data_IF_133820392125
#
_entry.id   IF_133820392125
#
_cell.length_a   1.000
_cell.length_b   1.000
_cell.length_c   1.000
_cell.angle_alpha   90.00
_cell.angle_beta   90.00
_cell.angle_gamma   90.00
#
_symmetry.space_group_name_H-M   'P 1'
#
loop_
_entity.id
_entity.type
_entity.pdbx_description
1 polymer ?
#
# COMPACT_ATOMS: atom_id res chain seq x y z
N UNK A 1 -31.36 -15.06 -0.61
CA UNK A 1 -30.96 -14.16 0.03
C UNK A 1 -30.01 -13.54 -0.29
N UNK A 2 -29.81 -11.71 -0.45
CA UNK A 2 -28.27 -11.08 -1.05
C UNK A 2 -27.72 -11.53 0.47
N UNK A 3 -26.55 -11.81 -0.77
CA UNK A 3 -25.03 -12.11 -0.35
C UNK A 3 -24.79 -11.20 1.66
N UNK A 4 -24.51 -11.56 2.24
CA UNK A 4 -24.16 -10.75 3.05
C UNK A 4 -22.50 -11.03 3.82
N UNK A 5 -21.81 -10.56 2.74
CA UNK A 5 -20.35 -10.88 3.27
C UNK A 5 -19.61 -10.70 4.37
N UNK A 6 -20.36 -9.76 5.12
CA UNK A 6 -19.57 -10.07 6.71
C UNK A 6 -20.31 -10.95 7.23
N UNK A 7 -21.66 -11.33 7.22
CA UNK A 7 -21.50 -12.70 8.12
C UNK A 7 -21.00 -13.59 7.27
N UNK A 8 -21.33 -13.62 6.14
CA UNK A 8 -21.11 -15.45 5.15
C UNK A 8 -19.63 -15.50 4.92
N UNK A 9 -18.36 -14.69 4.99
CA UNK A 9 -17.34 -14.57 4.60
C UNK A 9 -16.50 -14.51 6.16
N UNK A 10 -17.37 -12.90 6.93
CA UNK A 10 -16.06 -12.99 7.70
C UNK A 10 -17.57 -13.51 9.10
N UNK A 11 -18.04 -14.21 8.91
CA UNK A 11 -18.70 -14.72 10.32
C UNK A 11 -19.04 -13.41 11.40
N UNK A 12 -18.94 -12.38 11.01
CA UNK A 12 -19.84 -11.15 11.64
C UNK A 12 -21.29 -11.09 12.13
N UNK A 13 -21.58 -11.32 13.48
CA UNK A 13 -23.32 -11.49 13.83
C UNK A 13 -23.83 -10.37 13.11
N UNK A 14 -25.43 -10.60 12.73
CA UNK A 14 -26.19 -9.52 12.53
C UNK A 14 -26.35 -8.77 13.15
N UNK A 15 -26.57 -8.92 14.24
CA UNK A 15 -26.69 -7.68 15.58
C UNK A 15 -25.41 -7.04 15.40
N UNK A 16 -24.09 -6.88 14.71
CA UNK A 16 -23.48 -5.97 15.33
C UNK A 16 -24.20 -4.82 13.51
N UNK A 17 -23.54 -3.29 14.12
CA UNK A 17 -24.31 -2.51 13.08
C UNK A 17 -23.31 -2.39 11.63
N UNK A 18 -24.00 -2.21 10.46
CA UNK A 18 -23.21 -2.12 9.06
C UNK A 18 -23.10 -0.83 8.68
N UNK A 19 -21.85 -0.58 8.44
CA UNK A 19 -21.10 -1.00 8.35
C UNK A 19 -20.59 -1.76 9.47
N UNK A 20 -19.72 -2.91 9.87
CA UNK A 20 -18.65 -2.89 11.04
C UNK A 20 -17.89 -1.80 11.18
N UNK A 21 -17.64 -1.79 12.58
CA UNK A 21 -15.81 -0.81 13.17
C UNK A 21 -14.96 -1.72 12.48
N UNK A 22 -13.77 -0.95 12.53
CA UNK A 22 -12.50 -1.81 11.76
C UNK A 22 -12.20 -2.41 12.92
N UNK A 23 -12.36 -2.72 14.21
CA UNK A 23 -11.77 -3.42 15.14
C UNK A 23 -12.88 -5.34 14.75
N UNK A 24 -14.35 -4.83 14.37
CA UNK A 24 -14.99 -5.86 14.60
C UNK A 24 -14.79 -6.77 13.06
N UNK A 25 -14.29 -5.49 12.24
CA UNK A 25 -14.15 -5.92 10.88
C UNK A 25 -12.95 -7.05 10.77
N UNK A 26 -11.81 -6.70 11.41
CA UNK A 26 -10.65 -7.27 11.33
C UNK A 26 -10.62 -8.43 12.66
N UNK A 27 -11.71 -8.27 12.86
CA UNK A 27 -12.14 -9.45 14.50
C UNK A 27 -10.87 -9.47 15.49
N UNK A 28 -10.52 -8.26 15.71
CA UNK A 28 -10.06 -7.81 17.00
C UNK A 28 -10.72 -7.39 18.13
N UNK A 29 -10.40 -7.57 19.44
CA UNK A 29 -10.95 -6.24 20.60
C UNK A 29 -10.81 -5.08 20.20
N UNK A 30 -12.22 -4.39 21.06
CA UNK A 30 -11.57 -3.13 20.66
C UNK A 30 -10.79 -2.29 21.27
N UNK A 31 -9.78 -1.58 20.53
CA UNK A 31 -8.80 -0.61 21.14
C UNK A 31 -7.52 -1.79 21.35
N UNK A 32 -7.43 -2.45 20.48
CA UNK A 32 -6.39 -3.83 20.28
C UNK A 32 -5.60 -2.36 19.95
N UNK A 33 -4.14 -2.42 20.23
CA UNK A 33 -2.77 -1.35 20.44
C UNK A 33 -1.11 -2.32 19.69
N UNK A 34 -1.82 -3.60 19.68
CA UNK A 34 -0.96 -4.21 19.42
C UNK A 34 -0.50 -4.46 17.89
N UNK A 35 0.04 -3.85 17.05
CA UNK A 35 0.00 -3.69 15.70
C UNK A 35 0.21 -4.72 15.28
N UNK A 36 1.34 -5.60 15.54
CA UNK A 36 1.46 -7.14 15.05
C UNK A 36 0.31 -8.31 14.95
N UNK A 37 -0.63 -7.86 15.84
CA UNK A 37 -1.85 -8.57 15.97
C UNK A 37 -2.82 -7.50 14.82
N UNK A 38 -2.96 -6.71 14.48
CA UNK A 38 -3.74 -6.01 13.64
C UNK A 38 -3.36 -6.95 12.25
N UNK A 39 -2.09 -6.49 12.35
CA UNK A 39 -1.62 -7.16 10.48
C UNK A 39 -1.96 -8.74 10.60
N UNK A 40 -1.69 -9.51 11.43
CA UNK A 40 -1.55 -10.73 11.43
C UNK A 40 -3.32 -11.09 11.12
N UNK A 41 -3.93 -10.19 11.94
CA UNK A 41 -5.50 -10.79 11.56
C UNK A 41 -6.04 -10.36 10.11
N UNK A 42 -5.63 -9.29 9.19
CA UNK A 42 -6.12 -8.62 8.37
C UNK A 42 -5.00 -9.80 7.15
N UNK A 43 -3.99 -9.98 7.38
CA UNK A 43 -3.43 -11.25 6.79
C UNK A 43 -4.22 -12.18 6.36
N UNK A 44 -4.97 -12.63 7.30
CA UNK A 44 -5.87 -14.08 7.47
C UNK A 44 -7.08 -13.33 6.48
N UNK A 45 -7.49 -12.68 7.17
CA UNK A 45 -8.73 -12.26 6.43
C UNK A 45 -8.72 -11.97 4.88
N UNK A 46 -7.81 -11.37 4.74
CA UNK A 46 -7.28 -10.66 3.49
C UNK A 46 -6.96 -12.37 2.32
N UNK A 47 -6.15 -13.52 2.74
CA UNK A 47 -6.41 -14.39 1.94
C UNK A 47 -7.62 -14.68 2.49
N UNK A 48 -8.61 -14.97 2.83
CA UNK A 48 -9.61 -16.17 2.79
C UNK A 48 -10.50 -15.31 1.95
N UNK A 49 -10.38 -14.16 1.70
CA UNK A 49 -11.52 -13.34 1.13
C UNK A 49 -11.27 -13.10 -0.26
N UNK A 50 -9.77 -13.72 -1.13
CA UNK A 50 -9.12 -13.18 -2.08
C UNK A 50 -9.35 -14.47 -2.36
N UNK A 51 -10.16 -15.65 -2.14
CA UNK A 51 -10.49 -16.87 -2.36
C UNK A 51 -11.64 -17.05 -4.01
N UNK A 52 -12.34 -15.61 -3.41
CA UNK A 52 -13.62 -15.26 -4.03
C UNK A 52 -13.21 -14.02 -4.51
N UNK A 53 -12.13 -13.77 -5.50
CA UNK A 53 -11.67 -12.42 -6.13
C UNK A 53 -12.15 -12.84 -7.59
N UNK A 54 -11.99 -14.06 -8.08
CA UNK A 54 -12.80 -14.12 -9.25
C UNK A 54 -13.70 -14.94 -9.34
N UNK A 55 -14.94 -14.85 -10.50
CA UNK A 55 -16.00 -15.22 -11.02
C UNK A 55 -16.81 -14.42 -10.00
N UNK A 56 -18.55 -15.32 -10.05
CA UNK A 56 -19.89 -14.49 -9.62
C UNK A 56 -19.33 -13.25 -8.32
N UNK A 57 -18.45 -13.06 -7.75
CA UNK A 57 -18.50 -12.52 -6.13
C UNK A 57 -17.10 -12.11 -6.05
N UNK A 58 -16.21 -11.69 -7.30
CA UNK A 58 -15.14 -10.61 -7.75
C UNK A 58 -15.85 -9.10 -6.92
N UNK A 59 -17.37 -8.33 -7.51
CA UNK A 59 -16.88 -7.20 -7.04
C UNK A 59 -17.62 -6.90 -5.50
N UNK A 60 -17.69 -8.21 -4.61
CA UNK A 60 -18.19 -7.67 -3.47
C UNK A 60 -16.77 -8.49 -2.36
N UNK A 61 -15.97 -9.46 -3.63
CA UNK A 61 -14.66 -9.52 -2.86
C UNK A 61 -13.71 -7.92 -2.99
N UNK A 62 -13.78 -7.74 -3.76
CA UNK A 62 -13.21 -6.26 -3.65
C UNK A 62 -13.48 -5.35 -3.07
N UNK A 63 -14.68 -5.37 -2.46
CA UNK A 63 -15.29 -4.09 -1.80
C UNK A 63 -14.44 -4.42 -0.81
N UNK A 64 -14.70 -5.65 -0.11
CA UNK A 64 -14.19 -6.20 1.32
C UNK A 64 -12.73 -6.26 1.05
N UNK A 65 -12.27 -6.41 0.20
CA UNK A 65 -10.52 -6.27 0.67
C UNK A 65 -10.28 -5.18 0.32
N UNK A 66 -10.89 -3.79 0.14
CA UNK A 66 -10.81 -2.61 0.48
C UNK A 66 -11.57 -1.89 1.42
N UNK A 67 -12.07 -2.55 2.15
CA UNK A 67 -12.59 -2.77 3.34
C UNK A 67 -11.54 -3.06 4.56
N UNK A 68 -11.03 -4.03 4.43
CA UNK A 68 -10.04 -4.78 5.03
C UNK A 68 -9.25 -3.79 5.32
N UNK A 69 -8.34 -3.40 3.94
CA UNK A 69 -7.45 -2.89 4.13
C UNK A 69 -7.19 -1.10 4.81
N UNK A 70 -8.25 -0.34 4.17
CA UNK A 70 -8.71 0.67 5.46
C UNK A 70 -8.82 0.62 6.56
N UNK A 71 -9.54 -0.57 7.63
CA UNK A 71 -8.94 -0.79 8.68
C UNK A 71 -8.02 -0.81 9.05
N UNK A 72 -7.05 -2.19 8.24
CA UNK A 72 -5.91 -1.97 8.83
C UNK A 72 -4.75 -0.97 8.88
N UNK A 73 -5.41 -0.09 7.50
CA UNK A 73 -4.36 1.38 7.64
C UNK A 73 -4.80 2.37 8.05
N UNK A 74 -5.97 2.50 9.12
CA UNK A 74 -6.30 3.00 10.58
C UNK A 74 -5.94 2.69 11.85
N UNK A 75 -5.93 1.31 11.61
CA UNK A 75 -5.68 0.75 12.91
C UNK A 75 -3.97 0.85 12.97
N UNK A 76 -3.15 0.68 12.30
CA UNK A 76 -1.67 0.76 12.23
C UNK A 76 -1.03 2.52 11.62
N UNK A 77 -1.87 3.23 11.35
CA UNK A 77 -1.25 4.65 11.83
C UNK A 77 -1.62 5.56 13.38
N UNK A 78 -0.92 5.81 13.56
CA UNK A 78 -0.92 6.19 15.47
C UNK A 78 -1.80 7.38 15.30
N UNK A 79 -2.05 8.45 14.59
CA UNK A 79 -2.86 9.42 14.71
C UNK A 79 -4.26 9.32 13.97
N UNK A 80 -4.23 8.14 12.95
CA UNK A 80 -5.79 7.93 12.36
C UNK A 80 -5.89 7.17 13.66
N UNK A 81 -5.67 6.34 14.05
CA UNK A 81 -6.05 5.49 15.15
C UNK A 81 -6.21 6.22 16.51
N UNK A 82 -5.75 6.83 16.93
CA UNK A 82 -5.95 7.98 17.91
C UNK A 82 -7.65 8.57 17.75
N UNK A 83 -7.95 9.34 16.43
CA UNK A 83 -8.83 9.83 16.17
C UNK A 83 -10.44 8.93 16.34
N UNK A 84 -9.98 7.62 15.40
CA UNK A 84 -10.78 6.52 15.39
C UNK A 84 -10.87 6.13 16.58
N UNK A 85 -10.56 6.02 17.47
CA UNK A 85 -10.71 5.56 19.23
C UNK A 85 -11.06 6.31 19.83
N UNK A 86 -11.04 7.86 19.52
CA UNK A 86 -11.34 8.81 20.43
C UNK A 86 -13.17 8.83 19.72
N UNK A 87 -12.92 8.83 18.54
CA UNK A 87 -14.28 8.70 17.83
C UNK A 87 -15.52 7.27 18.60
N UNK A 88 -14.58 6.38 18.88
CA UNK A 88 -15.31 5.08 19.27
C UNK A 88 -15.26 5.12 21.10
N UNK A 89 -14.95 6.79 21.63
CA UNK A 89 -15.31 6.98 23.15
C UNK A 89 -14.23 6.44 23.32
N UNK A 90 -12.89 5.97 23.33
CA UNK A 90 -12.02 5.86 23.88
C UNK A 90 -11.24 7.01 24.84
N UNK A 91 -10.95 7.10 26.07
CA UNK A 91 -10.49 8.57 26.66
C UNK A 91 -8.65 8.46 26.68
N UNK A 92 -8.04 9.37 26.18
CA UNK A 92 -6.45 9.53 26.29
C UNK A 92 -5.96 11.20 27.34
N UNK A 93 -5.16 10.33 28.05
CA UNK A 93 -4.25 11.47 28.78
C UNK A 93 -4.11 12.79 28.22
N UNK A 94 -3.78 13.82 28.47
CA UNK A 94 -3.99 15.35 28.08
C UNK A 94 -2.06 15.06 27.33
N UNK A 95 -1.77 14.35 28.24
CA UNK A 95 0.11 14.18 28.74
C UNK A 95 0.17 13.01 28.18
N UNK A 96 -0.41 12.34 26.93
CA UNK A 96 -0.15 10.98 26.39
C UNK A 96 1.08 11.33 25.49
N UNK A 97 1.77 11.99 25.11
CA UNK A 97 2.47 12.71 24.15
C UNK A 97 3.33 11.11 23.52
N UNK A 98 2.56 10.97 22.32
CA UNK A 98 2.99 10.00 21.16
C UNK A 98 4.61 10.34 21.00
N UNK A 99 5.51 9.09 22.27
CA UNK A 99 6.93 9.67 21.85
C UNK A 99 7.41 8.54 20.53
N UNK A 100 7.63 8.92 19.57
CA UNK A 100 8.00 7.68 18.34
C UNK A 100 9.78 7.34 18.89
N UNK A 101 9.66 5.78 18.78
CA UNK A 101 10.86 5.61 19.23
C UNK A 101 12.13 5.84 17.78
N UNK A 102 12.95 6.07 18.16
CA UNK A 102 14.03 6.21 16.64
C UNK A 102 13.94 4.92 16.16
N UNK A 103 14.24 4.45 14.80
CA UNK A 103 14.34 3.59 14.27
C UNK A 103 16.10 2.62 15.14
N UNK A 104 17.24 3.24 15.52
CA UNK A 104 17.71 3.02 16.77
C UNK A 104 17.33 2.22 17.54
N UNK A 105 16.12 2.84 18.40
CA UNK A 105 15.52 2.43 19.75
C UNK A 105 14.75 1.39 19.55
N UNK A 106 13.70 1.48 17.92
CA UNK A 106 12.93 0.32 17.48
C UNK A 106 13.54 -0.96 17.47
N UNK A 107 14.87 -0.86 16.67
CA UNK A 107 15.89 -1.86 15.87
C UNK A 107 16.53 -2.92 17.65
N UNK A 108 16.34 -2.21 18.32
CA UNK A 108 16.97 -2.78 19.49
C UNK A 108 16.02 -3.62 20.47
N UNK A 109 14.83 -2.78 20.07
CA UNK A 109 13.48 -3.45 21.07
C UNK A 109 13.18 -4.84 20.30
N UNK A 110 12.92 -4.43 19.06
CA UNK A 110 11.98 -5.65 18.35
C UNK A 110 13.15 -5.86 16.82
N UNK A 111 14.01 -5.52 16.59
CA UNK A 111 15.22 -6.27 15.58
C UNK A 111 16.04 -7.16 16.06
N UNK A 112 16.12 -7.26 17.54
CA UNK A 112 16.57 -7.43 18.39
C UNK A 112 18.54 -7.64 18.76
N UNK A 113 18.40 -6.03 17.96
CA UNK A 113 20.11 -5.99 18.02
C UNK A 113 20.53 -5.48 19.50
N UNK A 114 21.93 -5.60 20.09
CA UNK A 114 22.40 -5.56 20.99
C UNK A 114 23.00 -3.80 20.51
N UNK A 115 23.55 -3.24 22.03
CA UNK A 115 23.95 -1.84 21.87
C UNK A 115 25.17 -1.84 20.83
N UNK A 116 25.89 -2.78 21.56
CA UNK A 116 27.31 -2.79 20.37
C UNK A 116 26.98 -3.16 18.49
N UNK A 117 26.13 -4.18 18.57
CA UNK A 117 25.77 -4.17 16.84
C UNK A 117 24.99 -2.97 16.73
N UNK A 118 24.20 -2.14 17.26
CA UNK A 118 23.97 -1.26 16.84
C UNK A 118 25.31 0.24 16.71
N UNK A 119 25.77 0.24 18.06
CA UNK A 119 27.03 0.79 17.39
C UNK A 119 27.95 1.24 16.46
N UNK A 120 28.25 -0.07 15.84
CA UNK A 120 29.01 -0.87 15.04
C UNK A 120 28.03 -0.40 13.74
N UNK A 121 26.67 -0.53 13.40
CA UNK A 121 26.06 0.08 12.48
C UNK A 121 26.10 1.31 12.54
N UNK A 122 25.90 1.87 13.38
CA UNK A 122 25.76 3.33 13.17
C UNK A 122 27.86 3.88 12.30
N UNK A 123 28.80 3.50 13.09
CA UNK A 123 30.08 3.75 12.57
C UNK A 123 30.38 3.21 11.30
N UNK A 124 29.64 1.84 10.82
CA UNK A 124 29.63 1.31 8.89
C UNK A 124 28.90 2.55 8.42
N UNK A 125 27.52 3.09 8.58
CA UNK A 125 26.88 4.13 7.86
C UNK A 125 27.76 5.24 7.80
N UNK A 126 28.13 6.63 8.57
CA UNK A 126 29.26 7.13 8.69
C UNK A 126 30.08 7.18 7.75
N UNK A 127 30.97 5.82 7.85
CA UNK A 127 32.42 5.22 6.88
C UNK A 127 31.65 5.37 5.57
N UNK A 128 30.72 4.75 5.39
CA UNK A 128 30.06 4.73 4.23
C UNK A 128 28.97 5.57 3.46
N UNK A 129 28.70 6.53 3.91
CA UNK A 129 27.73 7.68 3.45
C UNK A 129 26.30 6.81 3.05
N UNK A 130 25.74 6.00 4.57
CA UNK A 130 24.55 4.96 4.27
C UNK A 130 23.70 5.40 5.25
N UNK A 131 22.23 5.77 5.26
CA UNK A 131 20.98 5.41 6.25
C UNK A 131 21.30 4.48 6.93
N UNK A 132 21.29 4.57 8.41
CA UNK A 132 21.52 3.67 9.59
C UNK A 132 20.52 2.06 8.83
N UNK A 133 19.25 2.51 8.47
CA UNK A 133 18.59 1.29 7.92
C UNK A 133 19.32 0.60 7.10
N UNK A 134 20.19 1.64 6.32
CA UNK A 134 20.46 0.65 5.37
C UNK A 134 21.62 0.16 5.23
N UNK A 135 22.69 0.22 6.63
CA UNK A 135 23.77 -0.18 6.95
C UNK A 135 23.60 -1.59 7.96
N UNK A 136 22.39 -1.43 8.57
CA UNK A 136 21.68 -2.41 9.62
C UNK A 136 21.12 -3.83 8.40
N UNK A 137 21.03 -3.73 7.30
CA UNK A 137 20.66 -4.33 6.11
C UNK A 137 21.91 -5.07 5.80
N UNK A 138 22.69 -4.22 5.36
CA UNK A 138 24.03 -4.65 4.98
C UNK A 138 24.89 -5.34 5.45
N UNK A 139 24.90 -5.12 6.84
CA UNK A 139 25.53 -6.08 7.67
C UNK A 139 24.65 -7.26 8.04
N UNK A 140 23.49 -7.31 7.39
CA UNK A 140 22.99 -9.08 7.65
C UNK A 140 22.59 -8.89 9.24
N UNK A 141 22.37 -7.65 10.19
CA UNK A 141 22.27 -7.52 11.13
C UNK A 141 20.47 -7.61 11.36
N UNK A 142 19.87 -7.20 10.61
CA UNK A 142 18.18 -7.32 10.24
C UNK A 142 17.69 -7.56 8.89
N UNK A 143 16.55 -8.07 8.47
CA UNK A 143 16.06 -8.32 7.05
C UNK A 143 15.78 -6.52 6.92
N UNK A 144 15.07 -6.52 5.28
CA UNK A 144 14.96 -5.15 4.89
C UNK A 144 13.81 -4.84 5.30
N UNK A 145 12.79 -5.95 5.91
CA UNK A 145 10.97 -5.89 5.82
C UNK A 145 10.86 -5.07 7.58
N UNK A 146 12.01 -5.54 8.45
CA UNK A 146 12.33 -5.28 9.67
C UNK A 146 13.17 -3.89 9.89
N UNK A 147 14.02 -3.19 9.18
CA UNK A 147 14.63 -2.01 9.10
C UNK A 147 13.44 -1.07 8.23
N UNK A 148 12.64 -1.47 7.49
CA UNK A 148 11.26 -0.03 7.30
C UNK A 148 10.31 -0.53 7.53
N UNK A 149 9.69 -1.49 8.78
CA UNK A 149 9.27 -1.30 9.76
C UNK A 149 9.59 -0.07 10.88
N UNK A 150 10.68 -0.52 11.12
CA UNK A 150 11.43 0.46 12.22
C UNK A 150 11.97 2.10 11.76
N UNK A 151 11.86 2.07 10.12
CA UNK A 151 11.96 3.49 9.78
C UNK A 151 9.79 3.86 9.84
N UNK A 152 9.23 3.09 9.56
CA UNK A 152 8.03 3.26 9.68
C UNK A 152 7.38 4.39 11.21
N UNK A 153 8.20 3.50 12.47
CA UNK A 153 7.73 4.04 13.45
C UNK A 153 8.21 5.52 13.83
N UNK A 154 9.52 5.57 13.40
CA UNK A 154 9.95 6.63 13.53
C UNK A 154 9.72 7.75 12.74
N UNK A 155 9.03 7.53 11.43
CA UNK A 155 8.29 8.55 10.88
C UNK A 155 7.02 8.46 11.31
N UNK A 156 6.29 7.48 12.10
CA UNK A 156 4.64 7.78 12.56
C UNK A 156 4.14 7.42 11.22
N UNK A 157 4.54 6.41 9.91
CA UNK A 157 3.95 6.16 9.07
C UNK A 157 3.48 4.68 9.63
N UNK A 158 2.41 4.40 9.23
CA UNK A 158 2.08 2.73 8.68
C UNK A 158 2.85 2.01 7.59
N UNK A 159 3.25 0.93 8.20
CA UNK A 159 4.03 0.12 7.28
C UNK A 159 3.22 -1.17 6.59
N UNK A 160 3.13 -1.56 5.17
CA UNK A 160 2.36 -2.08 4.55
C UNK A 160 3.51 -3.38 3.50
N UNK A 161 2.32 -4.33 3.98
CA UNK A 161 3.14 -5.54 2.71
C UNK A 161 1.90 -5.31 1.37
N UNK A 162 2.73 -5.31 0.45
CA UNK A 162 2.30 -4.69 -0.67
C UNK A 162 2.12 -5.98 -1.67
N UNK A 163 2.21 -7.31 -0.96
CA UNK A 163 1.48 -8.46 -1.60
C UNK A 163 -0.02 -8.97 -1.40
N UNK A 164 -0.29 -7.99 0.09
CA UNK A 164 -1.63 -8.04 0.81
C UNK A 164 -2.35 -7.20 0.24
N UNK A 165 -2.09 -6.25 -0.71
CA UNK A 165 -2.92 -4.66 -1.00
C UNK A 165 -3.11 -5.08 -2.53
N UNK A 166 -4.29 -4.56 -3.58
CA UNK A 166 -4.72 -4.53 -4.63
C UNK A 166 -4.69 -3.54 -4.68
N UNK A 167 -3.61 -2.52 -5.75
CA UNK A 167 -3.97 -1.14 -6.29
C UNK A 167 -4.69 -0.96 -7.47
N UNK A 168 -5.51 0.43 -7.81
CA UNK A 168 -6.51 0.57 -8.41
C UNK A 168 -5.81 0.96 -10.02
N UNK A 169 -6.27 0.50 -10.97
CA UNK A 169 -5.27 0.54 -12.01
C UNK A 169 -6.02 1.73 -12.28
N UNK A 170 -6.96 2.26 -12.13
CA UNK A 170 -7.65 3.72 -12.48
C UNK A 170 -6.57 4.56 -11.81
N UNK A 171 -5.62 4.34 -11.16
CA UNK A 171 -4.55 5.44 -10.55
C UNK A 171 -3.56 4.67 -11.03
N UNK A 172 -3.12 3.95 -11.24
CA UNK A 172 -1.78 3.50 -12.06
C UNK A 172 -1.70 3.86 -13.03
N UNK A 173 -2.70 3.61 -14.31
CA UNK A 173 -3.15 4.19 -15.17
C UNK A 173 -2.50 5.92 -15.17
N UNK A 174 -2.95 6.78 -14.12
CA UNK A 174 -2.45 8.49 -14.40
C UNK A 174 -1.17 8.24 -13.82
N UNK A 175 -0.80 7.67 -13.39
CA UNK A 175 0.80 7.36 -12.79
C UNK A 175 1.91 6.82 -13.73
N UNK A 176 2.87 7.24 -14.50
CA UNK A 176 3.71 6.51 -15.53
C UNK A 176 4.95 5.93 -14.91
N UNK A 177 4.62 4.20 -15.36
CA UNK A 177 5.46 3.59 -14.48
C UNK A 177 6.43 4.00 -14.42
N UNK A 178 8.07 4.74 -15.25
CA UNK A 178 9.12 5.39 -15.01
C UNK A 178 8.91 6.58 -14.03
N UNK A 179 7.95 6.99 -13.45
CA UNK A 179 8.02 7.98 -12.08
C UNK A 179 7.39 7.25 -11.16
N UNK A 180 7.31 5.96 -11.30
CA UNK A 180 6.94 5.17 -10.39
C UNK A 180 8.77 4.56 -9.68
N UNK A 181 9.01 4.23 -11.03
CA UNK A 181 10.47 3.34 -10.88
C UNK A 181 11.34 4.27 -10.40
N UNK A 182 11.48 5.78 -10.80
CA UNK A 182 12.16 6.97 -10.45
C UNK A 182 12.60 6.79 -9.42
N UNK A 183 11.18 6.68 -8.65
CA UNK A 183 10.83 7.35 -6.97
C UNK A 183 10.61 6.18 -5.99
N UNK A 184 11.44 5.19 -6.71
CA UNK A 184 10.56 4.13 -5.84
C UNK A 184 9.88 4.45 -4.88
N UNK A 185 8.52 4.10 -6.00
CA UNK A 185 7.06 4.64 -4.91
C UNK A 185 6.20 3.38 -5.91
N UNK A 186 5.19 2.90 -5.21
CA UNK A 186 3.79 2.22 -5.94
C UNK A 186 2.75 2.96 -5.61
N UNK A 187 1.43 3.92 -6.29
CA UNK A 187 0.55 4.12 -6.12
C UNK A 187 -0.68 3.05 -5.53
N UNK A 188 -1.40 3.34 -4.75
CA UNK A 188 -2.44 1.93 -4.73
C UNK A 188 -3.84 2.78 -4.88
N UNK A 189 -4.23 3.42 -3.87
CA UNK A 189 -6.08 3.94 -4.09
C UNK A 189 -6.40 5.15 -3.64
N UNK A 190 -7.16 5.57 -3.82
CA UNK A 190 -7.93 6.64 -3.07
C UNK A 190 -8.91 6.24 -2.20
N UNK A 191 -8.32 6.90 -0.87
CA UNK A 191 -9.41 6.69 0.52
C UNK A 191 -9.48 8.07 0.65
N UNK A 192 -10.89 8.46 1.17
CA UNK A 192 -11.16 9.65 1.43
C UNK A 192 -10.54 11.05 1.27
N UNK A 193 -10.78 10.92 -0.47
CA UNK A 193 -9.94 12.20 -1.41
C UNK A 193 -8.22 12.36 -0.78
N UNK A 194 -7.88 11.25 -0.56
CA UNK A 194 -6.36 10.92 -0.21
C UNK A 194 -5.68 10.13 -1.44
N UNK A 195 -5.12 10.54 -1.89
CA UNK A 195 -4.07 9.32 -2.78
C UNK A 195 -3.29 8.15 -1.66
N UNK A 196 -3.13 7.15 -1.57
CA UNK A 196 -2.14 6.38 -0.75
C UNK A 196 -1.10 5.86 -1.68
N UNK A 197 -0.29 6.09 -0.98
CA UNK A 197 1.72 5.79 -2.29
C UNK A 197 1.76 5.12 -0.92
N UNK A 198 2.33 3.50 -1.92
CA UNK A 198 3.87 3.29 -0.83
C UNK A 198 5.07 4.06 -0.96
N UNK A 199 5.91 4.30 -0.34
CA UNK A 199 7.39 4.59 -0.53
C UNK A 199 8.38 3.60 0.28
N UNK A 200 9.35 3.52 -0.04
CA UNK A 200 10.64 3.17 0.52
C UNK A 200 10.81 3.83 1.51
N UNK A 201 11.17 5.23 1.02
CA UNK A 201 11.88 6.37 1.63
C UNK A 201 11.18 7.17 2.00
N UNK A 202 10.95 8.62 2.68
CA UNK A 202 10.31 9.70 2.81
C UNK A 202 10.48 10.64 1.72
N UNK A 203 9.23 10.70 0.71
CA UNK A 203 9.43 11.05 -0.72
C UNK A 203 9.87 12.81 -0.40
N UNK A 204 10.08 13.40 -1.46
CA UNK A 204 10.27 14.59 -1.76
C UNK A 204 9.00 15.81 -1.75
N UNK A 205 8.98 16.91 -1.82
CA UNK A 205 7.80 17.73 -2.06
C UNK A 205 7.71 17.72 -3.25
N UNK A 206 8.44 17.94 -4.13
CA UNK A 206 8.71 17.82 -5.40
C UNK A 206 7.21 16.31 -5.93
N UNK A 207 7.55 15.61 -5.63
CA UNK A 207 7.06 14.02 -5.76
C UNK A 207 5.56 14.49 -4.97
N UNK A 208 5.37 15.15 -4.16
CA UNK A 208 4.24 15.47 -3.64
C UNK A 208 3.31 15.83 -4.61
N UNK A 209 3.63 17.01 -4.92
CA UNK A 209 3.16 18.11 -5.53
C UNK A 209 2.59 17.10 -6.94
N UNK A 210 3.81 16.40 -8.07
CA UNK A 210 3.68 15.86 -8.87
C UNK A 210 2.52 15.16 -9.20
N UNK A 211 2.25 14.22 -8.14
CA UNK A 211 1.22 13.35 -7.67
C UNK A 211 -0.36 14.31 -7.45
N UNK A 212 -0.40 14.88 -6.72
CA UNK A 212 -1.78 15.69 -6.40
C UNK A 212 -1.97 16.35 -7.87
N UNK A 213 -0.83 16.90 -8.75
CA UNK A 213 -1.55 17.43 -9.58
C UNK A 213 -2.04 16.47 -10.87
N UNK A 214 -1.35 15.23 -10.73
CA UNK A 214 -1.88 13.84 -11.76
C UNK A 214 -3.10 13.59 -11.05
N UNK A 215 -3.32 12.99 -10.15
CA UNK A 215 -4.81 12.68 -9.12
C UNK A 215 -6.00 13.36 -9.00
N UNK A 216 -5.04 14.72 -8.61
CA UNK A 216 -6.18 15.53 -7.95
C UNK A 216 -6.88 15.85 -7.02
N UNK A 217 -5.75 14.83 -6.07
CA UNK A 217 -5.83 15.06 -4.10
C UNK A 217 -4.60 15.19 -3.78
N UNK A 218 -4.29 15.34 -2.59
CA UNK A 218 -3.29 15.19 -1.46
C UNK A 218 -3.27 13.66 -1.66
N UNK A 219 -1.82 13.56 -1.32
CA UNK A 219 -0.99 12.04 -1.39
C UNK A 219 -0.98 12.15 0.29
N UNK A 220 -1.24 10.34 0.52
CA UNK A 220 -0.20 9.93 1.91
C UNK A 220 0.16 8.87 1.77
N UNK A 221 1.65 9.10 2.81
CA UNK A 221 2.50 8.28 2.85
C UNK A 221 2.06 6.52 2.94
N UNK A 222 3.07 5.60 3.17
CA UNK A 222 3.05 4.13 3.65
C UNK A 222 4.46 3.86 3.12
N UNK A 223 4.86 3.46 4.29
CA UNK A 223 6.08 2.75 4.38
C UNK A 223 6.25 1.45 4.07
N UNK A 224 7.10 0.90 2.99
CA UNK A 224 6.99 -0.60 2.68
C UNK A 224 8.62 -1.12 2.01
N UNK A 225 8.83 -2.50 1.84
CA UNK A 225 10.00 -2.66 1.86
C UNK A 225 10.35 -2.23 0.32
N UNK A 226 12.13 -2.26 0.16
CA UNK A 226 12.61 -1.81 -1.36
C UNK A 226 11.97 -3.32 -1.86
N UNK A 227 12.09 -4.44 -1.62
CA UNK A 227 11.47 -5.39 -3.03
C UNK A 227 10.18 -5.43 -3.05
N UNK A 228 9.52 -5.37 -2.10
CA UNK A 228 7.81 -5.21 -1.93
C UNK A 228 7.50 -4.43 -2.98
N UNK A 229 8.27 -2.92 -3.36
CA UNK A 229 8.00 -1.78 -4.18
C UNK A 229 8.49 -2.33 -5.16
N UNK A 230 9.39 -2.44 -5.44
CA UNK A 230 10.24 -2.86 -6.99
C UNK A 230 9.50 -4.01 -7.46
N UNK A 231 8.87 -5.06 -6.84
CA UNK A 231 7.90 -6.21 -7.06
C UNK A 231 6.84 -5.51 -7.50
N UNK A 232 6.20 -4.98 -6.72
CA UNK A 232 4.87 -4.67 -6.90
C UNK A 232 4.53 -3.43 -8.44
N UNK A 233 5.99 -2.29 -8.55
CA UNK A 233 5.52 -1.77 -9.63
C UNK A 233 6.18 -2.98 -10.97
N UNK A 234 7.10 -3.80 -10.98
CA UNK A 234 6.84 -4.92 -12.05
C UNK A 234 5.64 -5.50 -12.47
N UNK A 235 5.21 -5.59 -11.43
CA UNK A 235 3.51 -6.97 -11.69
C UNK A 235 2.69 -6.17 -12.16
N UNK A 236 2.12 -5.09 -11.33
CA UNK A 236 1.05 -4.10 -11.56
C UNK A 236 0.97 -3.51 -12.99
N UNK A 237 2.11 -2.88 -13.43
CA UNK A 237 2.32 -2.01 -14.32
C UNK A 237 2.62 -2.91 -16.01
N UNK A 238 3.08 -3.88 -15.73
CA UNK A 238 3.09 -5.01 -16.31
C UNK A 238 1.49 -5.63 -16.74
N UNK A 239 0.66 -5.70 -15.97
CA UNK A 239 -0.29 -6.33 -16.13
C UNK A 239 -1.49 -5.02 -16.97
N UNK A 240 -1.21 -3.84 -16.25
CA UNK A 240 -2.31 -2.82 -17.03
C UNK A 240 -1.48 -2.97 -18.79
N UNK A 241 -0.41 -2.78 -18.90
CA UNK A 241 0.23 -2.75 -20.27
C UNK A 241 0.12 -4.38 -20.99
N UNK A 242 -0.37 -5.02 -20.40
CA UNK A 242 -1.09 -6.13 -21.34
C UNK A 242 -2.40 -6.38 -21.39
N UNK A 243 -2.98 -5.50 -20.43
CA UNK A 243 -4.54 -5.38 -20.74
C UNK A 243 -4.84 -4.45 -21.51
N UNK A 244 -4.05 -3.25 -21.64
CA UNK A 244 -4.17 -2.69 -22.74
C UNK A 244 -4.07 -2.67 -24.50
N UNK A 245 -2.91 -3.87 -24.48
CA UNK A 245 -2.46 -4.35 -25.25
C UNK A 245 -3.54 -5.58 -25.88
N UNK A 246 -4.36 -5.97 -25.15
CA UNK A 246 -5.39 -6.66 -25.41
C UNK A 246 -6.76 -6.56 -25.84
N UNK A 247 -6.93 -5.17 -26.13
CA UNK A 247 -7.82 -4.57 -26.55
C UNK A 247 -8.47 -4.42 -28.20
N UNK A 248 -9.45 -4.87 -28.66
CA UNK A 248 -9.82 -5.52 -29.87
C UNK A 248 -9.10 -5.36 -31.10
N UNK A 249 -8.72 -6.59 -31.70
CA UNK A 249 -7.88 -6.72 -33.28
C UNK A 249 -9.87 -5.97 -33.89
N UNK A 250 -9.40 -4.36 -33.97
CA UNK A 250 -10.12 -4.03 -34.76
C UNK A 250 -10.07 -4.47 -36.87
N UNK A 251 -11.24 -5.37 -37.06
CA UNK A 251 -11.36 -5.76 -38.04
C UNK A 251 -11.56 -4.67 -39.08
N UNK A 252 -10.30 -4.36 -39.38
CA UNK A 252 -10.14 -3.29 -40.66
C UNK A 252 -9.45 -4.04 -41.70
N UNK A 253 -10.28 -5.05 -42.55
CA UNK A 253 -10.06 -5.43 -43.70
C UNK A 253 -11.35 -5.22 -44.76
N UNK A 254 -11.94 -4.14 -44.69
CA UNK A 254 -12.42 -3.80 -45.90
C UNK A 254 -12.02 -2.04 -46.38
N UNK A 255 -12.10 -1.70 -47.74
CA UNK A 255 -12.28 -0.72 -48.37
C UNK A 255 -10.74 0.06 -48.31
N UNK A 256 -10.33 0.79 -49.40
CA UNK A 256 -10.44 0.89 -50.62
C UNK A 256 -8.94 1.25 -51.31
N UNK A 257 -8.92 0.57 -52.33
CA UNK A 257 -7.91 0.41 -53.30
C UNK A 257 -8.70 1.79 -54.02
N UNK A 258 -8.09 3.03 -53.86
CA UNK A 258 -8.27 4.03 -54.90
C UNK A 258 -7.31 3.46 -56.38
N UNK A 259 -7.93 3.44 -57.55
CA UNK A 259 -7.02 3.58 -59.28
C UNK A 259 -6.43 4.74 -59.11
N UNK A 260 -5.28 4.96 -59.29
CA UNK A 260 -4.29 5.94 -59.86
C UNK A 260 -4.78 5.75 -61.33
N UNK A 261 -4.78 7.37 -61.79
CA UNK A 261 -5.55 7.76 -63.29
C UNK A 261 -4.26 7.34 -64.27
N UNK A 262 -3.85 6.66 -65.23
CA UNK A 262 -3.32 6.78 -66.27
C UNK A 262 -2.95 7.67 -67.06
N UNK A 263 -2.13 8.77 -66.98
CA UNK A 263 -1.52 9.42 -67.96
C UNK A 263 -0.59 8.63 -69.21
N UNK A 264 -1.63 8.91 -70.94
CA UNK A 264 -1.07 8.54 -71.43
C UNK A 264 0.08 9.24 -71.90
N UNK A 265 0.98 9.55 -72.65
CA UNK A 265 1.44 10.01 -74.19
C UNK A 265 1.35 9.14 -75.61
N UNK A 266 1.38 10.25 -76.69
CA UNK A 266 1.67 9.85 -77.88
C UNK A 266 1.11 8.60 -78.81
N UNK A 267 0.38 9.15 -80.26
CA UNK A 267 0.66 9.40 -80.67
C UNK A 267 -0.22 10.44 -81.48
#
# INVERSE_FOLDING_TARGET
>A
MPLDVYKDWLGIPENIPRPPDHYALLRLVRFEDDVQKVRGHYKKLNEHVRKYATGTYQVESQELLNDLAKAMLCLTDPERKHDYDEGLGREFDENDELVRPTIAQTLVRSGGLSRDQMDEAKDFAERRGLSLRDAVVQMKLVDAETAAEALAIELGLPYVDLEQLTPDDSILAKIPRNVARRNTILPLFVDDDVLLVACVDEPTHDLEDELRLRVGVPMRRLIASPLSVNQGIARFYSEIEAAGEAGPEADTADAEKTKKPKKKPKK
#
